data_IF_197452992682
#
_entry.id   IF_197452992682
#
_cell.length_a   1.000
_cell.length_b   1.000
_cell.length_c   1.000
_cell.angle_alpha   90.00
_cell.angle_beta   90.00
_cell.angle_gamma   90.00
#
_symmetry.space_group_name_H-M   'P 1'
#
loop_
_entity.id
_entity.type
_entity.pdbx_description
1 polymer ?
#
# COMPACT_ATOMS: atom_id res chain seq x y z
N UNK A 1 -35.48 2.75 -24.01
CA UNK A 1 -35.83 4.30 -23.58
C UNK A 1 -34.39 4.15 -22.22
N UNK A 2 -33.23 4.17 -22.33
CA UNK A 2 -32.90 5.61 -22.08
C UNK A 2 -32.80 5.78 -20.35
N UNK A 3 -32.01 6.00 -19.48
CA UNK A 3 -30.81 6.55 -19.45
C UNK A 3 -29.33 6.16 -18.99
N UNK A 4 -27.84 6.52 -19.75
CA UNK A 4 -26.87 6.94 -18.85
C UNK A 4 -27.05 7.24 -17.58
N UNK A 5 -26.20 6.20 -16.75
CA UNK A 5 -25.71 6.84 -15.70
C UNK A 5 -24.91 7.00 -15.56
N UNK A 6 -24.09 8.18 -16.37
CA UNK A 6 -22.62 8.93 -16.26
C UNK A 6 -22.40 8.96 -14.62
N UNK A 7 -21.81 8.13 -13.65
CA UNK A 7 -21.12 8.07 -12.32
C UNK A 7 -19.85 9.59 -12.28
N UNK A 8 -20.61 10.40 -12.05
CA UNK A 8 -19.60 11.66 -11.54
C UNK A 8 -18.34 10.95 -11.00
N UNK A 9 -17.16 11.35 -11.86
CA UNK A 9 -15.89 11.50 -11.44
C UNK A 9 -15.87 12.57 -9.74
N UNK A 10 -15.56 12.09 -8.92
CA UNK A 10 -15.46 13.45 -8.32
C UNK A 10 -13.83 14.23 -8.77
N UNK A 11 -14.13 15.20 -9.34
CA UNK A 11 -12.84 16.25 -10.05
C UNK A 11 -12.17 17.04 -9.12
N UNK A 12 -11.31 15.89 -8.18
CA UNK A 12 -10.65 16.56 -7.16
C UNK A 12 -10.54 18.02 -7.52
N UNK A 13 -11.01 19.06 -6.89
CA UNK A 13 -11.04 20.52 -7.43
C UNK A 13 -10.01 20.78 -6.06
N UNK A 14 -8.69 21.55 -6.97
CA UNK A 14 -8.38 22.21 -6.40
C UNK A 14 -8.79 23.95 -6.25
N UNK A 15 -8.86 23.92 -4.77
CA UNK A 15 -9.03 25.07 -3.84
C UNK A 15 -7.92 26.17 -3.61
N UNK A 16 -7.75 26.83 -4.08
CA UNK A 16 -6.77 27.77 -3.80
C UNK A 16 -8.04 29.25 -2.94
N UNK A 17 -7.55 29.46 -1.80
CA UNK A 17 -8.00 30.56 -0.95
C UNK A 17 -7.25 31.81 -1.48
N UNK A 18 -7.60 32.29 -2.45
CA UNK A 18 -6.89 33.77 -2.95
C UNK A 18 -7.34 34.79 -1.98
N UNK A 19 -6.24 35.33 -1.18
CA UNK A 19 -5.74 36.47 -0.45
C UNK A 19 -6.18 37.79 -0.94
N UNK A 20 -7.84 38.46 -1.16
CA UNK A 20 -8.11 39.38 -1.83
C UNK A 20 -7.50 40.48 -1.11
N UNK A 21 -6.02 40.71 -1.53
CA UNK A 21 -5.44 42.34 -0.88
C UNK A 21 -7.01 43.59 -1.16
N UNK A 22 -7.39 43.93 -0.25
CA UNK A 22 -8.40 45.34 -0.23
C UNK A 22 -7.37 45.89 -0.42
N UNK A 23 -7.54 47.02 -2.19
CA UNK A 23 -6.96 48.43 -2.11
C UNK A 23 -7.84 49.08 -1.30
N UNK A 24 -6.42 49.96 -0.24
CA UNK A 24 -7.08 50.81 0.38
C UNK A 24 -6.64 51.83 -0.49
N UNK A 25 -7.14 53.31 -1.07
CA UNK A 25 -6.66 54.39 -1.33
C UNK A 25 -5.50 55.11 -0.82
N UNK A 26 -4.41 55.29 -1.70
CA UNK A 26 -3.26 56.01 -0.63
C UNK A 26 -3.03 56.66 -1.85
N UNK A 27 -2.49 57.92 -1.67
CA UNK A 27 -1.53 58.82 -2.41
C UNK A 27 0.18 58.25 -2.99
N UNK A 28 0.13 57.15 -4.05
CA UNK A 28 1.52 56.61 -4.50
C UNK A 28 1.81 57.68 -5.46
N UNK A 29 3.29 57.72 -5.64
CA UNK A 29 4.19 58.21 -6.54
C UNK A 29 3.94 57.40 -7.48
N UNK A 30 4.33 58.53 -8.86
CA UNK A 30 4.46 57.17 -10.65
C UNK A 30 5.02 55.57 -10.25
N UNK A 31 6.55 56.50 -9.51
CA UNK A 31 7.42 55.10 -9.17
C UNK A 31 6.52 53.80 -8.80
N UNK A 32 6.07 54.14 -7.55
CA UNK A 32 5.69 53.36 -6.67
C UNK A 32 4.33 52.43 -6.92
N UNK A 33 2.85 53.43 -8.13
CA UNK A 33 2.55 52.74 -8.95
C UNK A 33 2.92 51.60 -9.90
N UNK A 34 4.04 51.90 -10.67
CA UNK A 34 4.68 51.11 -11.65
C UNK A 34 5.13 50.01 -11.04
N UNK A 35 5.99 49.83 -9.83
CA UNK A 35 6.52 48.53 -8.91
C UNK A 35 5.16 48.06 -8.91
N UNK A 36 4.08 48.65 -7.82
CA UNK A 36 2.90 47.82 -7.63
C UNK A 36 2.11 46.76 -9.00
N UNK A 37 2.14 47.79 -10.05
CA UNK A 37 1.38 47.45 -11.60
C UNK A 37 1.91 46.30 -11.84
N UNK A 38 3.58 46.25 -11.63
CA UNK A 38 4.38 44.94 -12.02
C UNK A 38 4.45 44.03 -10.96
N UNK A 39 3.93 44.30 -9.91
CA UNK A 39 3.95 43.09 -8.72
C UNK A 39 2.66 42.51 -9.29
N UNK A 40 1.91 43.05 -9.07
CA UNK A 40 0.51 42.62 -9.48
C UNK A 40 0.53 41.69 -10.81
N UNK A 41 1.87 42.03 -11.90
CA UNK A 41 1.53 41.49 -13.14
C UNK A 41 2.42 40.21 -12.67
N UNK A 42 3.64 40.11 -12.43
CA UNK A 42 4.17 38.91 -11.91
C UNK A 42 3.60 38.19 -10.55
N UNK A 43 2.51 38.49 -9.54
CA UNK A 43 1.54 37.63 -9.03
C UNK A 43 0.61 36.96 -9.96
N UNK A 44 0.50 37.49 -10.61
CA UNK A 44 -0.76 36.86 -11.73
C UNK A 44 -0.14 35.58 -12.60
N UNK A 45 1.42 36.00 -13.71
CA UNK A 45 1.90 35.10 -13.82
C UNK A 45 2.20 33.58 -13.16
N UNK A 46 2.78 34.44 -12.17
CA UNK A 46 2.64 32.91 -11.34
C UNK A 46 1.29 32.25 -10.43
N UNK A 47 0.44 32.76 -10.91
CA UNK A 47 -0.59 32.02 -10.46
C UNK A 47 -1.18 31.26 -11.36
N UNK A 48 -0.98 32.12 -12.71
CA UNK A 48 -1.54 31.08 -13.82
C UNK A 48 -0.64 29.91 -14.12
N UNK A 49 1.00 30.40 -13.85
CA UNK A 49 1.78 29.53 -14.07
C UNK A 49 1.28 28.15 -12.99
N UNK A 50 1.26 28.54 -11.46
CA UNK A 50 0.92 27.39 -10.57
C UNK A 50 -0.51 26.43 -11.29
N UNK A 51 -1.49 27.47 -11.94
CA UNK A 51 -2.79 26.73 -12.21
C UNK A 51 -2.09 25.64 -13.63
N UNK A 52 -1.65 25.66 -14.45
CA UNK A 52 -1.06 25.05 -15.67
C UNK A 52 -0.22 23.59 -14.74
N UNK A 53 0.64 23.95 -13.82
CA UNK A 53 1.45 22.98 -13.54
C UNK A 53 0.50 22.06 -12.60
N UNK A 54 -1.10 22.41 -11.93
CA UNK A 54 -1.35 21.46 -10.91
C UNK A 54 -2.84 21.30 -12.31
N UNK A 55 -2.91 21.11 -13.32
CA UNK A 55 -3.33 20.37 -14.38
C UNK A 55 -2.80 19.90 -15.28
N UNK A 56 -1.65 19.89 -15.01
CA UNK A 56 -0.40 18.52 -15.67
C UNK A 56 -0.62 17.29 -14.34
N UNK A 57 -0.23 17.94 -13.23
CA UNK A 57 -0.48 16.84 -12.14
C UNK A 57 -1.73 16.36 -11.75
N UNK A 58 -2.92 17.05 -12.46
CA UNK A 58 -4.34 16.32 -12.39
C UNK A 58 -4.79 15.49 -13.00
N UNK A 59 -3.94 15.78 -14.13
CA UNK A 59 -4.31 14.67 -15.52
C UNK A 59 -3.63 13.70 -15.32
N UNK A 60 -2.81 13.05 -14.42
CA UNK A 60 -1.87 12.43 -14.34
C UNK A 60 -2.78 11.01 -13.71
N UNK A 61 -1.99 10.03 -14.83
CA UNK A 61 -2.91 8.95 -13.68
C UNK A 61 -2.31 8.16 -12.24
N UNK A 62 -2.85 8.70 -11.22
CA UNK A 62 -2.68 8.64 -9.89
C UNK A 62 -3.31 7.08 -9.29
N UNK A 63 -2.40 6.37 -9.08
CA UNK A 63 -3.18 5.07 -8.80
C UNK A 63 -3.45 4.98 -7.02
N UNK A 64 -2.59 5.85 -6.42
CA UNK A 64 -3.02 5.64 -4.81
C UNK A 64 -3.10 7.23 -3.89
N UNK A 65 -3.22 7.03 -2.88
CA UNK A 65 -3.67 8.47 -2.33
C UNK A 65 -2.51 9.48 -2.58
N UNK A 66 -2.57 10.58 -2.69
CA UNK A 66 -1.07 11.08 -3.43
C UNK A 66 -1.41 12.62 -2.62
N UNK A 67 -0.17 12.89 -1.55
CA UNK A 67 -0.31 14.39 -1.34
C UNK A 67 0.85 14.74 -2.02
N UNK A 68 1.15 16.49 -2.41
CA UNK A 68 1.56 17.17 -3.17
C UNK A 68 1.88 18.47 -2.59
N UNK A 69 3.22 19.02 -2.10
CA UNK A 69 3.33 20.40 -1.50
C UNK A 69 4.19 20.81 -2.55
N UNK A 70 4.53 21.99 -3.32
CA UNK A 70 5.35 22.70 -4.06
C UNK A 70 5.34 24.21 -3.15
N UNK A 71 6.13 24.93 -2.90
CA UNK A 71 6.39 26.15 -2.54
C UNK A 71 6.36 27.16 -3.61
N UNK A 72 5.73 28.42 -3.01
CA UNK A 72 5.74 29.41 -3.85
C UNK A 72 6.89 29.83 -4.46
N UNK A 73 8.36 29.47 -3.77
CA UNK A 73 9.58 29.54 -4.42
C UNK A 73 10.29 28.52 -5.32
N UNK A 74 9.90 27.39 -5.17
CA UNK A 74 9.81 26.29 -6.34
C UNK A 74 8.63 26.54 -7.41
N UNK A 75 7.64 27.32 -7.80
CA UNK A 75 7.01 27.84 -8.64
C UNK A 75 7.95 28.67 -9.35
N UNK A 76 8.54 29.81 -8.49
CA UNK A 76 9.35 30.74 -9.03
C UNK A 76 10.56 30.34 -9.86
N UNK A 77 11.30 29.28 -9.66
CA UNK A 77 12.33 29.03 -9.59
C UNK A 77 11.92 27.96 -10.67
N UNK A 78 10.71 27.37 -11.24
CA UNK A 78 10.40 26.77 -12.09
C UNK A 78 10.13 27.35 -12.95
N UNK A 79 9.53 28.68 -12.92
CA UNK A 79 9.32 29.60 -14.36
C UNK A 79 10.94 29.75 -14.83
N UNK A 80 11.69 30.24 -14.11
CA UNK A 80 13.22 31.12 -14.52
C UNK A 80 13.78 29.49 -14.73
N UNK A 81 13.94 28.37 -14.39
CA UNK A 81 14.54 27.14 -14.66
C UNK A 81 13.93 26.37 -15.32
N UNK A 82 14.28 25.88 -16.44
CA UNK A 82 13.22 25.00 -17.23
C UNK A 82 13.94 23.10 -16.64
N UNK A 83 15.25 23.20 -16.54
CA UNK A 83 15.99 21.97 -16.14
C UNK A 83 15.22 21.91 -14.66
N UNK A 84 15.48 22.54 -13.81
CA UNK A 84 14.58 22.34 -12.56
C UNK A 84 13.21 22.48 -12.97
N UNK A 85 12.05 22.86 -13.73
CA UNK A 85 10.81 22.45 -13.95
C UNK A 85 10.50 20.99 -14.44
N UNK A 86 11.56 20.61 -15.39
CA UNK A 86 11.54 19.21 -16.08
C UNK A 86 11.90 18.07 -14.85
N UNK A 87 12.67 18.60 -14.34
CA UNK A 87 13.53 17.58 -13.57
C UNK A 87 12.24 17.45 -12.33
N UNK A 88 11.47 18.45 -11.93
CA UNK A 88 10.56 18.02 -10.83
C UNK A 88 9.56 17.31 -11.50
N UNK A 89 8.98 18.11 -12.37
CA UNK A 89 7.53 17.43 -12.99
C UNK A 89 7.99 15.97 -13.76
N UNK A 90 9.37 15.53 -14.08
CA UNK A 90 9.72 13.99 -14.14
C UNK A 90 9.63 13.45 -12.96
N UNK A 91 10.45 13.47 -11.75
CA UNK A 91 9.98 12.95 -10.44
C UNK A 91 8.04 12.46 -10.03
N UNK A 92 7.54 13.83 -10.44
CA UNK A 92 6.07 13.30 -10.03
C UNK A 92 5.20 12.73 -11.31
N UNK A 93 5.67 12.88 -12.71
CA UNK A 93 5.58 11.61 -13.17
C UNK A 93 6.00 10.27 -13.16
N UNK A 94 7.07 10.00 -12.77
CA UNK A 94 7.38 9.18 -12.23
C UNK A 94 6.52 8.05 -11.18
N UNK A 95 6.54 8.95 -9.82
CA UNK A 95 5.77 8.82 -8.75
C UNK A 95 3.93 8.64 -9.41
N UNK A 96 3.45 9.04 -10.09
CA UNK A 96 2.24 9.14 -10.75
C UNK A 96 1.93 7.66 -11.15
N UNK A 97 3.03 7.05 -12.41
CA UNK A 97 3.02 5.78 -12.74
C UNK A 97 3.41 4.86 -11.50
N UNK A 98 4.34 5.11 -10.73
CA UNK A 98 4.56 3.96 -9.84
C UNK A 98 3.51 3.33 -8.99
N UNK A 99 2.78 4.50 -8.49
CA UNK A 99 1.58 4.51 -7.25
C UNK A 99 0.12 3.46 -8.27
N UNK A 100 0.38 3.34 -9.68
CA UNK A 100 -0.69 2.29 -10.22
C UNK A 100 0.32 0.88 -9.31
N UNK A 101 1.26 0.28 -9.13
CA UNK A 101 2.08 -0.85 -9.39
C UNK A 101 1.93 -1.03 -7.90
N UNK A 102 2.70 -0.86 -6.75
CA UNK A 102 3.29 -0.72 -5.39
C UNK A 102 2.57 -0.07 -4.66
N UNK A 103 2.27 0.98 -4.45
CA UNK A 103 2.39 2.17 -3.60
C UNK A 103 0.90 1.89 -2.87
N UNK A 104 1.18 2.16 -1.54
CA UNK A 104 -0.04 2.45 -0.21
C UNK A 104 -0.68 4.02 -0.62
N UNK A 105 0.42 4.53 -0.91
CA UNK A 105 0.08 5.90 -0.70
C UNK A 105 1.63 6.82 -1.09
N UNK A 106 1.64 8.25 -1.52
CA UNK A 106 2.78 9.14 -1.82
C UNK A 106 2.72 10.14 -0.89
N UNK A 107 4.04 10.76 -0.69
CA UNK A 107 3.75 12.19 -0.29
C UNK A 107 5.08 12.97 -0.92
N UNK A 108 5.03 14.09 -1.73
CA UNK A 108 6.04 14.88 -2.59
C UNK A 108 5.66 16.56 -2.04
N UNK A 109 7.42 16.62 -1.85
CA UNK A 109 7.22 18.25 -1.26
C UNK A 109 8.40 18.62 -1.92
N UNK A 110 8.29 19.84 -2.69
CA UNK A 110 8.89 20.58 -3.47
C UNK A 110 9.49 21.77 -2.83
N UNK A 111 10.41 22.24 -2.71
CA UNK A 111 11.08 23.61 -2.40
C UNK A 111 12.12 23.84 -3.51
N UNK A 112 12.54 24.99 -3.22
CA UNK A 112 14.05 25.28 -3.78
C UNK A 112 14.87 24.64 -4.29
N UNK A 113 15.21 23.75 -2.91
CA UNK A 113 16.23 22.90 -3.07
C UNK A 113 16.25 21.64 -4.00
N UNK A 114 14.45 21.08 -4.06
CA UNK A 114 14.29 20.37 -5.07
C UNK A 114 13.43 18.91 -4.20
N UNK A 115 13.17 18.36 -4.90
CA UNK A 115 12.16 17.49 -4.16
C UNK A 115 12.80 16.48 -2.85
N UNK A 116 12.08 16.29 -1.88
CA UNK A 116 12.04 15.52 -1.06
C UNK A 116 10.62 14.68 -1.01
N UNK A 117 10.59 13.34 -0.91
CA UNK A 117 9.38 12.84 -1.33
C UNK A 117 9.29 11.14 -0.31
N UNK A 118 8.14 10.85 -0.07
CA UNK A 118 8.30 9.21 0.56
C UNK A 118 6.60 8.64 0.42
N UNK A 119 6.78 7.37 -0.29
CA UNK A 119 6.66 6.05 -0.97
C UNK A 119 5.73 5.22 0.14
N UNK A 120 4.66 5.46 0.84
CA UNK A 120 4.36 3.45 1.13
C UNK A 120 4.01 2.18 0.33
N UNK A 121 4.41 1.78 0.63
CA UNK A 121 4.33 0.09 -0.14
C UNK A 121 3.17 -0.18 0.55
N UNK A 122 2.36 -0.95 -0.65
CA UNK A 122 0.46 -1.47 -0.77
C UNK A 122 -0.15 -2.23 -0.09
N UNK A 123 1.06 -2.47 0.91
CA UNK A 123 0.95 -3.83 1.81
C UNK A 123 1.05 -2.89 3.35
N UNK A 124 1.39 -1.70 3.19
CA UNK A 124 1.98 -0.60 4.42
C UNK A 124 0.39 0.58 3.93
N UNK A 125 -0.77 0.12 3.56
CA UNK A 125 -2.04 1.14 3.03
C UNK A 125 -2.42 1.86 4.22
N UNK A 126 -2.09 1.38 5.22
CA UNK A 126 -2.95 1.73 6.70
C UNK A 126 -2.09 3.00 7.18
N UNK A 127 -0.51 2.55 7.40
CA UNK A 127 0.08 3.63 7.93
C UNK A 127 0.42 4.80 6.62
N UNK A 128 0.74 4.77 5.29
CA UNK A 128 -0.02 5.13 4.67
C UNK A 128 -1.04 6.43 4.39
N UNK A 129 -2.14 5.90 4.80
CA UNK A 129 -3.11 6.38 5.04
C UNK A 129 -3.92 7.09 6.06
N UNK A 130 -2.85 6.94 7.20
CA UNK A 130 -2.50 7.94 8.00
C UNK A 130 -1.60 9.11 8.22
N UNK A 131 -0.56 8.55 7.21
CA UNK A 131 0.73 9.66 6.97
C UNK A 131 -0.02 11.13 5.93
N UNK A 132 -0.83 10.29 4.66
CA UNK A 132 -1.65 11.32 4.12
C UNK A 132 -2.70 11.72 4.58
N UNK A 133 -3.21 11.70 5.58
CA UNK A 133 -4.33 12.17 6.33
C UNK A 133 -4.01 13.46 7.43
N UNK A 134 -2.46 13.09 7.70
CA UNK A 134 -1.30 14.00 8.24
C UNK A 134 -1.06 15.33 7.40
N UNK A 135 -0.59 14.74 6.48
CA UNK A 135 -0.32 15.77 5.22
C UNK A 135 -0.90 16.25 4.70
N UNK A 136 -2.05 15.97 4.76
CA UNK A 136 -3.27 16.60 3.42
C UNK A 136 -4.13 17.69 4.27
N UNK A 137 -3.40 17.82 5.47
CA UNK A 137 -4.64 18.46 6.74
C UNK A 137 -4.01 19.86 6.94
N UNK A 138 -2.10 20.03 6.63
CA UNK A 138 -1.26 20.80 6.91
C UNK A 138 -1.93 22.07 6.18
N UNK A 139 -2.13 23.19 6.79
CA UNK A 139 -2.72 24.69 6.16
C UNK A 139 -1.67 25.18 5.25
N UNK A 140 -0.34 24.50 4.43
CA UNK A 140 0.62 24.36 3.49
C UNK A 140 0.40 23.40 2.41
N UNK A 141 -0.98 22.75 2.60
CA UNK A 141 -0.79 21.45 1.49
C UNK A 141 -1.68 21.60 0.38
N UNK A 142 -1.01 21.68 -0.59
CA UNK A 142 -1.83 22.25 -1.27
C UNK A 142 -2.47 21.38 -2.66
N UNK A 143 -1.88 20.46 -2.73
CA UNK A 143 -2.61 19.14 -3.39
C UNK A 143 -2.88 18.20 -2.73
N UNK A 144 -3.93 17.16 -2.72
CA UNK A 144 -4.88 16.41 -1.96
C UNK A 144 -5.63 15.36 -2.94
N UNK A 145 -4.97 14.23 -3.68
CA UNK A 145 -6.14 13.53 -4.58
C UNK A 145 -6.00 11.76 -3.27
N UNK A 146 -7.31 11.76 -3.56
CA UNK A 146 -7.46 9.90 -2.89
C UNK A 146 -7.78 9.91 -4.12
N UNK A 147 -7.13 7.81 -4.48
CA UNK A 147 -7.43 6.93 -5.12
C UNK A 147 -8.87 6.29 -5.20
N UNK A 148 -9.27 6.68 -6.05
CA UNK A 148 -10.85 5.56 -6.40
C UNK A 148 -10.88 4.14 -6.30
N UNK A 149 -9.36 3.84 -7.10
CA UNK A 149 -9.22 2.50 -7.09
C UNK A 149 -8.46 1.80 -6.33
N UNK A 150 -8.28 2.03 -4.52
CA UNK A 150 -8.29 1.50 -3.60
C UNK A 150 -8.35 0.70 -3.04
N UNK A 151 -9.95 0.64 -3.15
CA UNK A 151 -11.06 -0.34 -2.56
C UNK A 151 -10.82 -1.98 -3.20
N UNK A 152 -10.63 -1.91 -4.63
CA UNK A 152 -10.64 -3.07 -5.21
C UNK A 152 -9.10 -3.70 -5.40
N UNK A 153 -8.01 -2.87 -5.35
CA UNK A 153 -6.64 -3.25 -4.83
C UNK A 153 -6.70 -3.77 -3.12
N UNK A 154 -7.46 -3.34 -2.34
CA UNK A 154 -7.07 -3.81 -0.96
C UNK A 154 -7.63 -4.66 -0.94
N UNK A 155 -9.26 -5.01 -1.60
CA UNK A 155 -9.86 -6.29 -1.47
C UNK A 155 -8.93 -7.55 -2.33
N UNK A 156 -8.65 -7.03 -2.69
CA UNK A 156 -7.65 -8.60 -3.90
C UNK A 156 -6.25 -8.54 -2.95
N UNK A 157 -5.86 -7.47 -2.59
CA UNK A 157 -4.59 -7.84 -1.46
C UNK A 157 -5.06 -8.75 -0.36
N UNK A 158 -6.20 -8.30 0.29
CA UNK A 158 -6.78 -9.22 1.19
C UNK A 158 -7.06 -10.73 1.27
N UNK A 159 -7.62 -11.31 -0.22
CA UNK A 159 -8.16 -12.43 -0.58
C UNK A 159 -6.44 -13.19 -0.83
N UNK A 160 -5.78 -12.61 -1.43
CA UNK A 160 -4.16 -13.24 -1.75
C UNK A 160 -3.86 -13.70 0.19
N UNK A 161 -3.78 -12.47 0.79
CA UNK A 161 -3.33 -13.11 2.35
C UNK A 161 -3.89 -14.19 2.89
N UNK A 162 -5.48 -14.26 2.47
CA UNK A 162 -6.67 -14.91 3.57
C UNK A 162 -6.16 -16.39 2.27
N UNK A 163 -5.86 -16.07 0.83
CA UNK A 163 -5.50 -17.68 0.26
C UNK A 163 -3.94 -18.31 1.11
N UNK A 164 -3.09 -17.05 1.30
CA UNK A 164 -1.59 -17.64 1.52
C UNK A 164 -1.68 -18.66 3.05
N UNK A 165 -2.73 -17.66 3.76
CA UNK A 165 -2.68 -18.41 5.05
C UNK A 165 -3.61 -19.47 5.22
N UNK A 166 -4.49 -20.10 4.11
CA UNK A 166 -5.34 -21.35 4.21
C UNK A 166 -4.41 -21.94 3.06
N UNK A 167 -3.47 -22.34 2.51
CA UNK A 167 -2.32 -22.92 1.78
C UNK A 167 -1.66 -23.31 3.10
N UNK A 168 -0.85 -22.70 3.72
CA UNK A 168 -0.14 -22.61 4.73
C UNK A 168 -0.98 -23.90 5.92
N UNK A 169 -1.76 -23.46 6.48
CA UNK A 169 -3.14 -24.65 7.06
C UNK A 169 -3.29 -26.04 6.38
N UNK A 170 -3.43 -25.74 5.26
CA UNK A 170 -3.61 -26.89 4.55
C UNK A 170 -2.38 -28.09 4.51
N UNK A 171 -1.54 -27.08 4.05
CA UNK A 171 0.03 -27.70 4.55
C UNK A 171 1.01 -28.07 6.19
N UNK A 172 -0.14 -27.34 6.86
CA UNK A 172 0.05 -28.28 8.19
C UNK A 172 -0.90 -28.76 8.40
N UNK A 173 -2.12 -29.49 7.90
CA UNK A 173 -3.40 -30.64 8.45
C UNK A 173 -2.56 -31.79 7.56
N UNK A 174 -1.99 -31.49 6.48
CA UNK A 174 -1.49 -32.58 5.60
C UNK A 174 -0.44 -33.27 6.39
N UNK A 175 0.36 -32.63 6.83
CA UNK A 175 1.50 -32.99 8.29
C UNK A 175 1.05 -34.15 8.99
N UNK A 176 0.32 -33.21 9.73
CA UNK A 176 -0.48 -33.85 10.77
C UNK A 176 -1.19 -35.22 10.37
N UNK A 177 -2.01 -35.03 9.57
CA UNK A 177 -2.70 -35.90 8.81
C UNK A 177 -1.65 -37.27 8.62
N UNK A 178 -0.82 -37.29 7.85
CA UNK A 178 0.70 -38.23 7.66
C UNK A 178 0.79 -38.96 8.95
N UNK A 179 1.38 -37.77 9.80
CA UNK A 179 2.08 -37.96 10.97
C UNK A 179 0.78 -39.10 11.63
N UNK A 180 -0.23 -38.59 12.21
CA UNK A 180 -1.50 -39.49 12.85
C UNK A 180 -1.34 -40.92 11.67
N UNK A 181 -1.64 -41.04 10.59
CA UNK A 181 -1.57 -42.15 10.05
C UNK A 181 -0.21 -43.24 10.85
N UNK A 182 0.88 -42.77 10.71
CA UNK A 182 1.79 -43.25 10.60
C UNK A 182 2.23 -43.86 12.06
N UNK A 183 1.69 -42.73 12.80
CA UNK A 183 1.43 -43.47 14.04
C UNK A 183 0.46 -44.39 14.40
N UNK A 184 -0.60 -44.41 14.12
CA UNK A 184 -1.92 -45.50 13.87
C UNK A 184 -0.94 -47.06 13.10
N UNK A 185 -0.31 -46.85 12.11
CA UNK A 185 0.15 -48.25 11.83
C UNK A 185 1.18 -48.29 12.59
N UNK A 186 2.34 -47.81 12.86
CA UNK A 186 3.27 -48.37 14.28
C UNK A 186 2.37 -48.24 15.27
N UNK A 187 1.89 -48.35 15.82
CA UNK A 187 0.56 -48.79 16.90
C UNK A 187 0.15 -50.02 16.38
N UNK A 188 -0.27 -50.06 15.05
CA UNK A 188 -0.68 -51.60 14.99
C UNK A 188 0.32 -52.86 14.34
N UNK A 189 1.45 -51.97 14.51
CA UNK A 189 2.35 -52.98 13.97
C UNK A 189 3.12 -53.90 15.53
N UNK A 190 3.14 -52.51 16.66
CA UNK A 190 3.19 -52.72 18.15
C UNK A 190 2.20 -53.95 18.50
N UNK A 191 1.18 -53.61 18.36
CA UNK A 191 0.13 -54.33 19.20
C UNK A 191 0.06 -56.08 18.55
N UNK A 192 0.63 -55.95 17.12
CA UNK A 192 0.44 -57.21 16.55
C UNK A 192 2.01 -57.85 17.06
N UNK A 193 3.22 -57.05 17.32
CA UNK A 193 4.37 -57.68 17.59
C UNK A 193 4.01 -58.67 19.17
N UNK A 194 3.48 -58.01 19.53
CA UNK A 194 2.60 -58.10 21.28
C UNK A 194 2.31 -59.52 21.31
N UNK A 195 1.13 -59.44 20.81
CA UNK A 195 0.33 -60.56 20.39
C UNK A 195 0.79 -61.74 19.83
N UNK A 196 1.24 -62.12 19.33
CA UNK A 196 2.61 -62.71 18.44
C UNK A 196 3.46 -63.49 19.42
N UNK A 197 4.04 -62.57 19.94
CA UNK A 197 5.07 -62.83 21.36
C UNK A 197 4.48 -63.27 22.62
N UNK A 198 3.09 -63.41 22.63
CA UNK A 198 2.32 -63.74 23.70
C UNK A 198 1.72 -64.79 23.53
N UNK A 199 1.79 -64.91 22.22
CA UNK A 199 1.37 -66.85 21.71
C UNK A 199 2.23 -67.65 21.81
N UNK A 200 3.44 -67.50 21.31
CA UNK A 200 4.96 -67.71 20.84
C UNK A 200 4.79 -68.23 22.37
N UNK A 201 5.39 -67.63 23.23
CA UNK A 201 5.36 -67.92 25.26
C UNK A 201 4.52 -68.91 25.23
N UNK A 202 3.14 -68.85 25.01
CA UNK A 202 1.96 -69.56 25.22
C UNK A 202 2.43 -71.00 25.10
N UNK A 203 2.71 -71.05 23.54
CA UNK A 203 2.86 -72.32 22.54
C UNK A 203 3.99 -72.63 23.18
N UNK A 204 5.16 -72.28 23.61
CA UNK A 204 6.61 -72.46 24.36
C UNK A 204 6.40 -73.49 25.86
N UNK A 205 5.36 -72.31 26.22
CA UNK A 205 5.22 -72.82 27.93
C UNK A 205 4.17 -74.36 27.73
N UNK A 206 3.28 -74.66 26.90
CA UNK A 206 2.49 -75.76 26.78
C UNK A 206 3.25 -77.03 26.14
N UNK A 207 4.00 -76.69 25.23
CA UNK A 207 5.26 -77.90 24.53
C UNK A 207 5.92 -78.34 26.46
N UNK A 208 6.74 -77.44 27.11
CA UNK A 208 7.43 -77.62 27.81
C UNK A 208 6.41 -78.45 28.70
N UNK A 209 5.31 -78.35 29.29
CA UNK A 209 4.79 -78.87 30.71
C UNK A 209 4.13 -80.24 29.94
N UNK A 210 3.77 -80.64 28.73
CA UNK A 210 3.48 -81.97 27.43
C UNK A 210 4.58 -82.89 28.03
N UNK A 211 6.04 -82.05 27.88
CA UNK A 211 7.35 -83.07 28.06
C UNK A 211 7.41 -83.83 29.22
N UNK A 212 6.78 -82.60 30.20
CA UNK A 212 7.27 -82.66 31.48
C UNK A 212 6.23 -83.95 32.06
N UNK A 213 4.64 -84.04 31.38
CA UNK A 213 3.79 -85.17 31.79
C UNK A 213 3.83 -86.30 31.15
N UNK A 214 4.61 -86.51 29.98
CA UNK A 214 4.67 -87.68 29.00
C UNK A 214 6.33 -88.34 29.68
N UNK A 215 6.94 -88.09 30.66
CA UNK A 215 8.15 -88.70 31.70
C UNK A 215 7.71 -89.98 32.89
N UNK A 216 6.29 -89.59 33.27
CA UNK A 216 6.19 -90.69 34.29
C UNK A 216 5.08 -91.72 33.74
N UNK A 217 5.29 -92.77 32.72
CA UNK A 217 4.38 -93.92 32.93
C UNK A 217 5.77 -95.07 32.79
N UNK A 218 6.10 -96.07 33.86
CA UNK A 218 6.84 -97.12 33.88
C UNK A 218 7.24 -97.93 32.58
#
# INVERSE_FOLDING_TARGET
>A
MSMLGVSNAVIGAYQYTGRTQKNAASGASFTERAAQTQEASDAEKLENFKKEIWNEINSMPWGANTSIQITDGAFRKMMEDGEFKNKMMKIIREDAVGSNKMCGGTLINIDENGYKGYSYMADHAKEAGSAFAAHSKDKDAFYVKKAEKRREYMRLLEEKRVQAKRQQQELLDEKIAKAEQERSRLAKAWSSKQRMAAASNAYDANVMTETAAGGEVK
#
